data_IF_995455250943
#
_entry.id   IF_995455250943
#
_cell.length_a   1.000
_cell.length_b   1.000
_cell.length_c   1.000
_cell.angle_alpha   90.00
_cell.angle_beta   90.00
_cell.angle_gamma   90.00
#
_symmetry.space_group_name_H-M   'P 1'
#
loop_
_entity.id
_entity.type
_entity.pdbx_description
1 polymer ?
#
# COMPACT_ATOMS: atom_id res chain seq x y z
N UNK A 1 -8.03 6.98 -26.65
CA UNK A 1 -7.74 5.83 -27.35
C UNK A 1 -7.56 4.40 -26.96
N UNK A 2 -7.93 4.37 -25.27
CA UNK A 2 -8.11 3.06 -24.86
C UNK A 2 -9.66 2.50 -25.50
N UNK A 3 -10.48 3.23 -25.71
CA UNK A 3 -11.68 3.01 -26.14
C UNK A 3 -11.46 2.03 -27.44
N UNK A 4 -10.55 2.74 -28.54
CA UNK A 4 -10.46 2.13 -30.01
C UNK A 4 -9.29 1.11 -29.78
N UNK A 5 -8.42 0.78 -28.91
CA UNK A 5 -7.89 -0.63 -28.93
C UNK A 5 -8.57 -1.67 -28.17
N UNK A 6 -9.44 -1.23 -27.66
CA UNK A 6 -10.86 -2.23 -26.91
C UNK A 6 -9.98 -2.97 -25.55
N UNK A 7 -9.12 -2.29 -25.14
CA UNK A 7 -7.93 -3.01 -24.42
C UNK A 7 -9.36 -3.19 -22.83
N UNK A 8 -10.48 -2.67 -22.51
CA UNK A 8 -11.43 -2.30 -21.58
C UNK A 8 -12.17 -3.65 -21.75
N UNK A 9 -12.51 -4.02 -23.23
CA UNK A 9 -13.64 -5.22 -23.00
C UNK A 9 -12.78 -6.45 -23.52
N UNK A 10 -13.47 -7.85 -22.56
CA UNK A 10 -12.83 -9.11 -23.04
C UNK A 10 -13.80 -9.27 -24.52
N UNK A 11 -13.19 -9.59 -25.31
CA UNK A 11 -13.42 -10.08 -26.74
C UNK A 11 -13.75 -11.11 -26.61
N UNK A 12 -15.24 -11.49 -27.38
CA UNK A 12 -15.43 -12.65 -27.70
C UNK A 12 -14.40 -13.14 -28.43
N UNK A 13 -14.80 -15.15 -28.71
CA UNK A 13 -13.76 -15.56 -29.72
C UNK A 13 -12.70 -15.77 -29.75
N UNK A 14 -11.91 -15.04 -28.90
CA UNK A 14 -10.45 -15.30 -28.55
C UNK A 14 -10.60 -16.64 -27.78
N UNK A 15 -9.11 -17.08 -28.05
CA UNK A 15 -8.96 -18.34 -26.76
C UNK A 15 -8.55 -18.03 -25.45
N UNK A 16 -8.49 -18.61 -24.70
CA UNK A 16 -8.06 -17.99 -22.96
C UNK A 16 -6.93 -17.64 -22.42
N UNK A 17 -5.94 -17.86 -23.31
CA UNK A 17 -4.30 -17.33 -22.78
C UNK A 17 -4.29 -16.02 -23.39
N UNK A 18 -4.79 -16.06 -25.01
CA UNK A 18 -5.16 -14.33 -25.12
C UNK A 18 -6.00 -13.65 -24.97
N UNK A 19 -7.16 -14.22 -24.34
CA UNK A 19 -7.93 -13.57 -23.52
C UNK A 19 -7.37 -13.12 -21.65
N UNK A 20 -6.58 -14.36 -21.09
CA UNK A 20 -5.62 -13.47 -20.00
C UNK A 20 -4.85 -12.88 -20.10
N UNK A 21 -3.97 -12.84 -21.47
CA UNK A 21 -2.63 -11.50 -21.62
C UNK A 21 -3.34 -10.36 -21.50
N UNK A 22 -4.35 -10.53 -22.79
CA UNK A 22 -5.17 -8.78 -22.26
C UNK A 22 -5.91 -8.64 -21.02
N UNK A 23 -6.00 -9.57 -20.39
CA UNK A 23 -6.24 -9.16 -18.97
C UNK A 23 -5.57 -8.49 -18.33
N UNK A 24 -4.70 -9.12 -18.31
CA UNK A 24 -3.20 -8.25 -17.82
C UNK A 24 -2.39 -7.07 -17.98
N UNK A 25 -2.69 -7.58 -19.54
CA UNK A 25 -2.59 -5.86 -19.70
C UNK A 25 -3.46 -4.33 -19.45
N UNK A 26 -4.91 -5.11 -19.39
CA UNK A 26 -5.89 -3.45 -18.93
C UNK A 26 -5.52 -3.72 -17.54
N UNK A 27 -5.24 -4.49 -16.57
CA UNK A 27 -4.76 -4.61 -15.45
C UNK A 27 -3.54 -3.47 -15.43
N UNK A 28 -2.54 -3.26 -15.75
CA UNK A 28 -1.32 -2.56 -15.72
C UNK A 28 -1.48 -1.59 -16.08
N UNK A 29 -2.45 -1.43 -17.89
CA UNK A 29 -3.06 -0.17 -17.76
C UNK A 29 -3.78 0.61 -17.01
N UNK A 30 -4.81 -0.13 -15.91
CA UNK A 30 -5.58 0.76 -14.86
C UNK A 30 -4.17 1.20 -13.72
N UNK A 31 -3.55 0.43 -13.33
CA UNK A 31 -2.45 1.08 -12.54
C UNK A 31 -1.87 2.21 -12.80
N UNK A 32 -0.69 2.53 -13.81
CA UNK A 32 -0.29 3.03 -14.25
C UNK A 32 -1.23 4.45 -15.01
N UNK A 33 -2.61 4.13 -14.93
CA UNK A 33 -3.55 5.59 -15.02
C UNK A 33 -3.62 6.12 -13.73
N UNK A 34 -3.89 5.05 -12.75
CA UNK A 34 -4.08 5.44 -11.46
C UNK A 34 -2.95 6.18 -10.70
N UNK A 35 -1.58 5.80 -10.88
CA UNK A 35 -0.35 6.34 -10.60
C UNK A 35 -0.10 7.64 -10.92
N UNK A 36 -0.56 7.70 -12.51
CA UNK A 36 -0.42 9.13 -13.27
C UNK A 36 -1.58 10.20 -12.33
N UNK A 37 -2.56 9.63 -12.34
CA UNK A 37 -3.53 10.59 -11.74
C UNK A 37 -2.89 11.18 -10.29
N UNK A 38 -2.43 10.55 -9.81
CA UNK A 38 -2.15 10.29 -8.67
C UNK A 38 -0.44 11.74 -8.39
N UNK A 39 0.18 11.65 -9.90
CA UNK A 39 0.86 12.07 -10.28
C UNK A 39 1.04 13.65 -10.55
N UNK A 40 0.45 13.85 -11.36
CA UNK A 40 -0.41 14.99 -12.28
C UNK A 40 -1.73 15.68 -12.02
N UNK A 41 -2.30 15.07 -10.66
CA UNK A 41 -3.45 15.62 -10.10
C UNK A 41 -4.40 16.03 -11.00
N UNK A 42 -4.54 14.84 -12.07
CA UNK A 42 -5.82 15.04 -12.93
C UNK A 42 -6.47 13.59 -12.41
N UNK A 43 -7.90 13.70 -13.19
CA UNK A 43 -8.64 12.47 -12.62
C UNK A 43 -8.53 10.90 -13.49
N UNK A 44 -8.43 9.94 -13.01
CA UNK A 44 -7.81 8.49 -13.43
C UNK A 44 -9.05 8.43 -14.55
N UNK A 45 -8.32 8.47 -15.94
CA UNK A 45 -9.31 8.24 -16.80
C UNK A 45 -10.19 6.90 -16.34
N UNK A 46 -9.95 5.89 -15.70
CA UNK A 46 -10.70 4.41 -15.58
C UNK A 46 -11.55 4.76 -14.24
N UNK A 47 -10.92 5.76 -13.67
CA UNK A 47 -12.12 5.53 -12.18
C UNK A 47 -13.33 5.85 -12.92
N UNK A 48 -14.24 5.59 -13.94
CA UNK A 48 -16.13 5.41 -13.89
C UNK A 48 -16.00 4.46 -15.24
N UNK A 49 -14.63 4.14 -15.49
CA UNK A 49 -15.00 2.55 -16.59
C UNK A 49 -14.49 1.52 -15.63
N UNK A 50 -15.89 0.97 -15.05
CA UNK A 50 -15.96 -0.44 -14.11
C UNK A 50 -15.36 -1.51 -15.03
N UNK A 51 -14.06 -1.87 -14.43
CA UNK A 51 -13.87 -2.75 -15.55
C UNK A 51 -14.39 -4.31 -15.06
N UNK A 52 -14.93 -4.42 -16.47
CA UNK A 52 -15.54 -5.77 -16.36
C UNK A 52 -14.49 -6.69 -15.31
N UNK A 53 -14.67 -7.46 -14.23
CA UNK A 53 -13.59 -7.51 -13.68
C UNK A 53 -13.94 -8.90 -13.73
N UNK A 54 -12.83 -9.68 -14.43
CA UNK A 54 -12.50 -11.49 -14.58
C UNK A 54 -11.33 -11.69 -13.73
N UNK A 55 -10.69 -12.47 -13.04
CA UNK A 55 -9.46 -12.45 -12.41
C UNK A 55 -8.68 -13.38 -13.51
N UNK A 56 -7.55 -13.01 -13.05
CA UNK A 56 -6.52 -13.72 -14.03
C UNK A 56 -6.64 -15.03 -13.62
N UNK A 57 -5.88 -16.01 -14.39
CA UNK A 57 -5.92 -17.18 -14.09
C UNK A 57 -4.71 -17.77 -14.03
N UNK A 58 -4.72 -18.42 -12.61
CA UNK A 58 -3.13 -18.83 -11.90
C UNK A 58 -2.22 -19.50 -12.99
N UNK A 59 -2.95 -20.75 -13.53
CA UNK A 59 -2.39 -21.32 -14.52
C UNK A 59 -1.32 -20.71 -16.13
N UNK A 60 -1.95 -19.54 -15.77
CA UNK A 60 -0.97 -19.05 -17.12
C UNK A 60 -0.10 -17.95 -16.25
N UNK A 61 0.11 -17.58 -14.96
CA UNK A 61 0.87 -16.82 -14.11
C UNK A 61 1.93 -17.89 -13.51
N UNK A 62 2.16 -19.33 -13.59
CA UNK A 62 3.27 -19.99 -13.78
C UNK A 62 4.26 -20.56 -14.79
N UNK A 63 5.90 -20.48 -14.12
CA UNK A 63 6.67 -21.05 -15.13
C UNK A 63 6.54 -22.62 -15.35
N UNK A 64 6.01 -22.73 -16.79
CA UNK A 64 6.10 -24.18 -17.02
C UNK A 64 7.16 -24.87 -16.78
N UNK A 65 8.46 -24.74 -16.95
CA UNK A 65 9.58 -25.12 -16.53
C UNK A 65 9.69 -25.04 -14.90
N UNK A 66 9.21 -24.62 -13.99
CA UNK A 66 9.67 -24.75 -12.66
C UNK A 66 9.67 -25.73 -11.77
N UNK A 67 10.36 -26.06 -11.31
CA UNK A 67 9.74 -27.57 -10.16
C UNK A 67 9.55 -27.05 -9.18
N UNK A 68 9.01 -25.89 -8.75
CA UNK A 68 8.78 -25.52 -6.98
C UNK A 68 7.44 -25.94 -7.40
N UNK A 69 6.92 -26.60 -5.63
CA UNK A 69 5.68 -27.18 -6.12
C UNK A 69 4.77 -26.05 -5.02
N UNK A 70 5.54 -24.86 -4.57
CA UNK A 70 4.73 -23.94 -4.26
C UNK A 70 4.30 -22.53 -5.60
N UNK A 71 4.66 -22.55 -6.37
CA UNK A 71 4.80 -21.90 -7.88
C UNK A 71 3.35 -21.53 -7.92
N UNK A 72 2.17 -23.06 -8.24
CA UNK A 72 1.10 -22.08 -8.59
C UNK A 72 0.00 -21.45 -6.95
N UNK A 73 0.71 -21.66 -5.99
CA UNK A 73 -0.19 -21.10 -5.07
C UNK A 73 0.10 -20.00 -4.75
N UNK A 74 1.32 -19.39 -5.59
CA UNK A 74 1.96 -18.14 -5.29
C UNK A 74 1.14 -17.29 -6.33
N UNK A 75 1.14 -18.06 -7.48
CA UNK A 75 0.15 -17.28 -8.77
C UNK A 75 -1.15 -17.10 -8.02
N UNK A 76 -1.73 -18.48 -7.67
CA UNK A 76 -3.48 -17.87 -6.95
C UNK A 76 -3.22 -16.80 -5.94
N UNK A 77 -2.31 -16.43 -5.32
CA UNK A 77 -2.40 -15.81 -4.39
C UNK A 77 -1.92 -13.98 -4.72
N UNK A 78 -1.06 -14.12 -6.19
CA UNK A 78 -0.94 -12.75 -6.89
C UNK A 78 -2.06 -12.22 -7.93
N UNK A 79 -2.63 -13.16 -8.06
CA UNK A 79 -4.02 -13.07 -9.26
C UNK A 79 -5.30 -12.81 -8.02
N UNK A 80 -5.47 -13.30 -6.73
CA UNK A 80 -6.20 -13.00 -5.39
C UNK A 80 -5.66 -11.25 -5.36
N UNK A 81 -4.37 -11.17 -5.40
CA UNK A 81 -3.79 -9.22 -4.62
C UNK A 81 -4.46 -8.65 -5.61
N UNK A 82 -4.03 -9.27 -6.93
CA UNK A 82 -4.60 -8.17 -8.19
C UNK A 82 -6.03 -7.79 -7.95
N UNK A 83 -7.25 -9.00 -7.88
CA UNK A 83 -8.30 -8.89 -7.78
C UNK A 83 -8.76 -8.24 -6.85
N UNK A 84 -8.55 -8.30 -5.52
CA UNK A 84 -8.19 -7.26 -4.17
C UNK A 84 -8.31 -5.85 -4.18
N UNK A 85 -7.06 -6.06 -4.73
CA UNK A 85 -6.42 -4.12 -5.57
C UNK A 85 -7.49 -3.05 -6.30
N UNK A 86 -8.21 -3.87 -7.52
CA UNK A 86 -8.86 -3.65 -8.74
C UNK A 86 -10.13 -3.85 -7.93
N UNK A 87 -11.15 -4.20 -7.03
CA UNK A 87 -12.64 -4.46 -6.67
C UNK A 87 -12.27 -3.56 -5.63
N UNK A 88 -11.75 -3.67 -4.44
CA UNK A 88 -11.52 -3.45 -3.36
C UNK A 88 -11.04 -1.88 -3.14
N UNK A 89 -9.43 -1.78 -3.32
CA UNK A 89 -8.91 -0.89 -3.00
C UNK A 89 -8.54 0.37 -4.02
N UNK A 90 -8.35 0.25 -5.28
CA UNK A 90 -8.59 1.01 -6.15
C UNK A 90 -9.53 2.37 -5.77
N UNK A 91 -11.23 2.16 -5.78
CA UNK A 91 -11.72 3.07 -5.50
C UNK A 91 -11.68 3.99 -3.72
N UNK A 92 -11.08 3.36 -3.33
CA UNK A 92 -11.14 4.03 -1.90
C UNK A 92 -9.61 4.82 -1.83
N UNK A 93 -8.35 4.47 -2.54
CA UNK A 93 -7.52 5.00 -2.82
C UNK A 93 -7.51 6.25 -3.74
N UNK A 94 -8.09 6.06 -5.00
CA UNK A 94 -8.35 7.06 -5.69
C UNK A 94 -9.29 8.03 -4.88
N UNK A 95 -10.43 7.71 -4.13
CA UNK A 95 -11.07 8.87 -3.29
C UNK A 95 -10.10 9.83 -2.79
N UNK A 96 -9.27 9.05 -1.76
CA UNK A 96 -8.72 9.77 -0.87
C UNK A 96 -7.31 10.70 -1.67
N UNK A 97 -6.77 10.24 -2.61
CA UNK A 97 -5.95 11.01 -3.67
C UNK A 97 -6.72 12.39 -4.21
N UNK A 98 -7.91 12.20 -4.39
CA UNK A 98 -8.57 13.01 -4.61
C UNK A 98 -8.73 13.63 -3.35
N UNK A 99 -9.04 13.85 -2.54
CA UNK A 99 -9.33 14.20 -1.19
C UNK A 99 -8.79 14.95 -1.31
N UNK A 100 -7.01 14.59 -0.84
CA UNK A 100 -5.95 15.17 -0.47
C UNK A 100 -5.95 16.11 -1.37
N UNK A 101 -5.90 16.52 -2.97
CA UNK A 101 -5.49 16.98 -3.87
C UNK A 101 -6.89 18.51 -3.43
N UNK A 102 -7.83 18.14 -2.66
CA UNK A 102 -8.59 19.48 -2.43
C UNK A 102 -8.36 19.89 -0.59
N UNK A 103 -7.56 19.24 -0.12
CA UNK A 103 -6.85 19.31 0.84
C UNK A 103 -5.97 20.33 0.60
N UNK A 104 -4.93 20.20 -0.42
CA UNK A 104 -3.78 21.03 -0.66
C UNK A 104 -4.60 22.27 -1.56
N UNK A 105 -5.67 22.67 -2.32
CA UNK A 105 -6.44 23.47 -2.92
C UNK A 105 -7.16 24.55 -2.32
N UNK A 106 -8.06 24.12 -1.26
CA UNK A 106 -9.03 24.66 -0.38
C UNK A 106 -9.00 24.08 0.60
N UNK A 107 -7.97 24.12 1.89
CA UNK A 107 -7.87 24.33 2.97
C UNK A 107 -8.79 24.29 4.38
N UNK A 108 -9.85 25.23 4.01
CA UNK A 108 -10.28 26.56 5.09
C UNK A 108 -11.71 25.48 4.68
N UNK A 109 -12.49 25.24 3.43
CA UNK A 109 -13.92 24.90 3.20
C UNK A 109 -13.91 23.07 3.95
N UNK A 110 -12.14 23.06 3.97
CA UNK A 110 -12.27 21.33 4.07
C UNK A 110 -12.23 21.21 6.05
N UNK A 111 -11.74 22.08 6.62
CA UNK A 111 -11.90 21.81 8.32
C UNK A 111 -13.12 21.69 8.38
N UNK A 112 -14.16 22.42 8.28
CA UNK A 112 -15.24 22.02 8.30
C UNK A 112 -15.50 20.38 7.95
N UNK A 113 -15.44 19.96 7.21
CA UNK A 113 -16.15 18.54 6.86
C UNK A 113 -14.56 17.50 7.18
N UNK A 114 -13.69 17.58 7.57
CA UNK A 114 -12.84 16.77 8.12
C UNK A 114 -13.11 15.67 8.58
N UNK A 115 -14.05 15.40 9.59
CA UNK A 115 -15.07 14.28 10.59
C UNK A 115 -15.16 13.54 9.61
N UNK A 116 -16.24 14.00 8.77
CA UNK A 116 -17.07 13.06 7.73
C UNK A 116 -16.48 12.87 6.73
N UNK A 117 -15.63 13.08 6.04
CA UNK A 117 -14.55 11.94 4.70
C UNK A 117 -13.82 11.26 5.95
N UNK A 118 -12.87 11.64 6.63
CA UNK A 118 -12.13 10.43 7.58
C UNK A 118 -13.27 9.61 7.78
N UNK A 119 -14.31 9.28 8.17
CA UNK A 119 -15.04 8.53 8.52
C UNK A 119 -15.64 7.51 7.35
N UNK A 120 -15.73 8.44 6.40
CA UNK A 120 -16.33 7.47 5.01
C UNK A 120 -14.85 6.94 4.23
N UNK A 121 -13.82 7.08 4.30
CA UNK A 121 -12.39 6.61 3.71
C UNK A 121 -11.93 5.55 5.27
N UNK A 122 -12.41 5.86 6.02
CA UNK A 122 -12.04 4.53 6.98
C UNK A 122 -13.19 3.43 7.06
N UNK A 123 -14.16 3.37 6.75
CA UNK A 123 -15.09 3.07 6.13
C UNK A 123 -14.97 2.14 5.07
N UNK A 124 -14.07 2.74 4.11
CA UNK A 124 -14.55 2.09 2.66
C UNK A 124 -12.81 1.03 2.82
N UNK A 125 -12.03 1.75 3.56
CA UNK A 125 -10.67 0.81 3.87
C UNK A 125 -11.49 -0.54 5.02
N UNK A 126 -11.88 -0.16 6.13
CA UNK A 126 -12.35 -1.40 6.85
C UNK A 126 -13.36 -2.06 5.71
N UNK A 127 -14.07 -1.56 5.24
CA UNK A 127 -14.71 -2.91 4.05
C UNK A 127 -13.88 -3.37 3.38
N UNK A 128 -12.48 -2.84 2.75
CA UNK A 128 -11.45 -3.60 1.74
C UNK A 128 -10.93 -3.89 2.71
N UNK A 129 -10.37 -4.60 3.67
CA UNK A 129 -9.47 -5.35 4.18
C UNK A 129 -10.66 -6.47 4.58
N UNK A 130 -11.22 -6.38 5.28
CA UNK A 130 -12.29 -7.67 5.59
C UNK A 130 -12.39 -8.07 4.26
N UNK A 131 -13.05 -7.88 2.81
CA UNK A 131 -13.31 -8.15 1.90
C UNK A 131 -12.08 -8.82 1.28
N UNK A 132 -10.68 -8.43 1.71
CA UNK A 132 -9.57 -9.00 1.16
C UNK A 132 -9.51 -10.37 1.94
N UNK A 133 -9.50 -10.25 3.51
CA UNK A 133 -9.31 -11.15 4.13
C UNK A 133 -10.13 -12.38 4.34
N UNK A 134 -11.15 -12.15 3.89
CA UNK A 134 -12.39 -13.48 3.59
C UNK A 134 -12.15 -13.56 2.15
N UNK A 135 -11.60 -13.51 1.03
CA UNK A 135 -10.55 -13.77 0.18
C UNK A 135 -9.73 -14.53 0.32
N UNK A 136 -8.52 -14.24 1.25
CA UNK A 136 -7.37 -15.03 1.67
C UNK A 136 -7.87 -16.01 2.45
N UNK A 137 -8.55 -15.88 3.32
CA UNK A 137 -9.02 -17.18 4.17
C UNK A 137 -9.72 -18.00 3.38
N UNK A 138 -10.54 -17.75 2.51
CA UNK A 138 -10.97 -18.69 1.76
C UNK A 138 -10.10 -19.55 0.53
N UNK A 139 -9.06 -19.00 0.04
CA UNK A 139 -7.73 -19.59 -0.65
C UNK A 139 -7.30 -20.57 0.39
N UNK A 140 -6.84 -20.50 2.00
CA UNK A 140 -6.07 -20.61 2.60
C UNK A 140 -6.83 -22.34 3.33
N UNK A 141 -8.12 -22.05 3.48
CA UNK A 141 -8.86 -22.98 3.18
C UNK A 141 -8.68 -24.67 2.05
N UNK A 142 -8.39 -23.86 0.92
CA UNK A 142 -7.69 -25.08 0.04
C UNK A 142 -6.15 -25.32 0.07
N UNK A 143 -5.47 -25.09 0.87
CA UNK A 143 -4.12 -25.31 0.83
C UNK A 143 -3.92 -27.01 1.82
N UNK A 144 -3.15 -27.54 0.80
CA UNK A 144 -2.63 -28.96 1.14
C UNK A 144 -1.56 -28.84 2.45
N UNK A 145 -0.75 -28.01 2.38
CA UNK A 145 -0.31 -27.88 3.47
C UNK A 145 0.39 -27.05 4.13
N UNK A 146 1.37 -26.60 5.53
CA UNK A 146 1.40 -25.65 6.14
C UNK A 146 2.32 -24.75 5.37
N UNK A 147 3.07 -25.02 4.45
CA UNK A 147 3.90 -24.00 3.40
C UNK A 147 2.83 -23.06 2.69
N UNK A 148 2.32 -24.01 2.21
CA UNK A 148 1.03 -23.08 1.20
C UNK A 148 0.45 -22.18 1.97
N UNK A 149 0.06 -22.84 3.57
CA UNK A 149 -0.71 -21.79 4.23
C UNK A 149 -0.34 -20.38 4.62
N UNK A 150 1.33 -20.79 4.82
CA UNK A 150 1.85 -19.51 5.25
C UNK A 150 2.45 -18.35 3.71
N UNK A 151 2.37 -19.13 2.91
CA UNK A 151 2.26 -18.44 1.59
C UNK A 151 1.08 -17.50 1.45
N UNK A 152 0.16 -17.74 1.93
CA UNK A 152 -1.48 -17.41 1.70
C UNK A 152 -1.62 -16.25 2.63
N UNK A 153 -0.82 -16.40 3.99
CA UNK A 153 -0.82 -15.86 5.31
C UNK A 153 0.28 -14.47 5.02
N UNK A 154 1.08 -14.49 4.28
CA UNK A 154 2.15 -13.29 4.14
C UNK A 154 1.46 -12.71 3.28
N UNK A 155 1.01 -13.35 2.13
CA UNK A 155 -0.08 -11.80 0.73
C UNK A 155 -0.82 -11.77 1.73
N UNK A 156 -2.43 -12.20 2.42
CA UNK A 156 -2.88 -11.52 3.72
C UNK A 156 -2.41 -10.16 4.69
N UNK A 157 -0.87 -10.34 5.03
CA UNK A 157 -0.37 -9.70 5.75
C UNK A 157 0.05 -8.31 5.02
N UNK A 158 0.69 -8.79 3.67
CA UNK A 158 1.16 -7.52 2.73
C UNK A 158 -0.16 -6.38 2.88
N UNK A 159 -1.38 -6.95 2.81
CA UNK A 159 -2.79 -6.57 2.37
C UNK A 159 -3.16 -5.46 3.67
N UNK A 160 -2.96 -6.20 5.05
CA UNK A 160 -3.37 -5.65 6.15
C UNK A 160 -1.62 -4.53 6.11
N UNK A 161 -0.66 -4.72 5.53
CA UNK A 161 0.19 -3.27 5.65
C UNK A 161 -0.08 -2.51 4.64
N UNK A 162 -0.84 -2.58 3.62
CA UNK A 162 -1.24 -1.71 2.98
C UNK A 162 -2.48 -1.00 3.82
N UNK A 163 -3.30 -1.41 4.25
CA UNK A 163 -4.70 -0.91 5.03
C UNK A 163 -3.75 0.21 6.32
N UNK A 164 -2.89 -0.14 7.05
CA UNK A 164 -1.89 0.54 8.08
C UNK A 164 -0.96 1.69 7.26
N UNK A 165 -0.97 1.49 6.20
CA UNK A 165 -0.35 2.53 5.44
C UNK A 165 -1.08 3.71 5.28
N UNK A 166 -2.39 3.45 4.34
CA UNK A 166 -3.43 4.49 3.86
C UNK A 166 -3.96 4.76 5.22
N UNK A 167 -3.61 4.71 6.67
CA UNK A 167 -4.25 5.12 7.68
C UNK A 167 -3.15 5.87 7.84
N UNK A 168 -2.58 5.75 7.64
CA UNK A 168 -1.32 6.73 8.17
C UNK A 168 -1.14 8.04 7.33
N UNK A 169 -1.34 7.72 5.90
CA UNK A 169 -1.18 8.87 4.89
C UNK A 169 -2.55 9.65 5.11
N UNK A 170 -3.64 8.87 5.34
CA UNK A 170 -5.06 9.63 5.66
C UNK A 170 -4.53 11.10 7.03
N UNK A 171 -4.37 10.33 8.18
CA UNK A 171 -4.41 10.78 9.52
C UNK A 171 -2.76 12.42 9.14
N UNK A 172 -2.14 11.68 8.11
CA UNK A 172 -1.05 12.76 7.80
C UNK A 172 -1.32 14.08 7.48
N UNK A 173 -2.52 14.09 7.28
CA UNK A 173 -3.42 15.07 6.66
C UNK A 173 -3.66 16.51 7.90
N UNK A 174 -3.89 15.52 8.82
CA UNK A 174 -4.32 16.48 9.92
C UNK A 174 -3.42 17.10 11.10
N UNK A 175 -2.09 17.36 10.22
CA UNK A 175 -0.90 17.52 11.76
C UNK A 175 -1.25 18.42 12.28
N UNK A 176 -1.05 18.52 13.88
CA UNK A 176 -1.59 19.59 14.80
C UNK A 176 -0.50 20.76 14.31
N UNK A 177 -1.33 22.17 14.39
CA UNK A 177 -0.49 23.24 14.07
C UNK A 177 0.21 23.75 15.37
N UNK A 178 -0.22 23.67 16.78
CA UNK A 178 0.78 23.90 18.06
C UNK A 178 0.66 22.32 18.50
N UNK A 179 2.38 21.68 18.32
CA UNK A 179 2.16 20.76 19.52
C UNK A 179 2.68 20.76 20.81
N UNK A 180 1.83 19.58 21.29
CA UNK A 180 1.78 19.86 22.96
C UNK A 180 2.72 18.41 23.05
N UNK A 181 3.01 18.56 24.59
CA UNK A 181 3.34 17.16 25.43
C UNK A 181 2.07 15.99 24.99
N UNK A 182 0.70 16.33 25.06
CA UNK A 182 -0.28 15.26 24.44
C UNK A 182 -0.38 15.26 22.98
N UNK A 183 -0.22 13.91 22.55
CA UNK A 183 -0.31 13.33 20.87
C UNK A 183 -1.96 13.58 20.42
N UNK A 184 -2.37 14.30 19.65
CA UNK A 184 -3.24 14.56 19.24
C UNK A 184 -4.32 13.06 18.99
N UNK A 185 -5.44 13.01 18.68
CA UNK A 185 -5.79 11.76 18.04
C UNK A 185 -5.32 11.19 16.64
N UNK A 186 -5.22 12.18 15.63
CA UNK A 186 -4.83 11.64 14.32
C UNK A 186 -3.50 11.17 14.33
N UNK A 187 -2.49 11.79 15.47
CA UNK A 187 -1.34 11.17 15.72
C UNK A 187 -1.22 9.88 16.24
N UNK A 188 -1.56 9.92 17.39
CA UNK A 188 -1.71 8.36 17.71
C UNK A 188 -2.26 7.76 17.20
N UNK A 189 -3.08 7.95 16.10
CA UNK A 189 -3.63 6.75 15.02
C UNK A 189 -2.86 6.11 13.99
N UNK A 190 -1.49 7.37 13.53
CA UNK A 190 -0.54 7.14 12.90
C UNK A 190 0.30 6.14 13.68
N UNK A 191 0.72 6.33 14.78
CA UNK A 191 2.05 5.63 15.62
C UNK A 191 1.52 4.10 15.77
N UNK A 192 -0.46 4.12 16.16
CA UNK A 192 -0.77 2.37 16.11
C UNK A 192 -0.08 2.00 14.73
N UNK A 193 -0.38 2.74 13.52
CA UNK A 193 -0.50 1.84 12.18
C UNK A 193 0.66 1.78 11.82
N UNK A 194 1.64 2.73 12.36
CA UNK A 194 3.22 3.08 12.28
C UNK A 194 4.15 1.53 13.00
N UNK A 195 3.66 1.23 14.09
CA UNK A 195 4.23 -0.08 15.07
C UNK A 195 3.40 -0.59 14.68
N UNK A 196 2.24 -1.23 13.97
CA UNK A 196 1.33 -2.49 13.19
C UNK A 196 2.39 -2.81 11.80
N UNK A 197 2.64 -1.87 11.07
CA UNK A 197 3.84 -1.82 9.50
C UNK A 197 5.17 -2.67 10.44
N UNK A 198 5.53 -1.66 10.97
CA UNK A 198 7.29 -2.22 11.70
C UNK A 198 6.52 -3.44 12.32
N UNK A 199 5.54 -3.86 12.99
CA UNK A 199 5.58 -5.37 13.23
C UNK A 199 5.13 -6.42 12.44
N UNK A 200 4.52 -6.44 11.40
CA UNK A 200 4.46 -7.10 9.93
C UNK A 200 5.75 -7.24 9.17
N UNK A 201 6.79 -6.45 9.20
CA UNK A 201 7.87 -6.37 8.57
C UNK A 201 9.01 -6.78 9.14
N UNK A 202 9.19 -7.07 10.71
CA UNK A 202 10.40 -7.30 11.40
C UNK A 202 10.92 -9.01 10.69
N UNK A 203 9.67 -10.11 10.47
CA UNK A 203 9.76 -11.43 10.21
C UNK A 203 9.06 -12.17 9.00
N UNK A 204 9.52 -11.42 8.04
CA UNK A 204 8.32 -12.24 6.54
C UNK A 204 8.97 -12.47 5.57
N UNK A 205 8.24 -13.61 4.78
CA UNK A 205 9.07 -14.14 3.33
C UNK A 205 9.35 -12.90 2.35
N UNK A 206 10.74 -13.36 1.56
CA UNK A 206 11.77 -12.63 0.91
C UNK A 206 10.56 -12.14 -0.59
N UNK A 207 9.44 -13.03 -0.76
CA UNK A 207 8.51 -12.50 -1.61
C UNK A 207 7.64 -11.58 -1.47
N UNK A 208 7.29 -11.30 -0.33
CA UNK A 208 6.66 -9.92 0.43
C UNK A 208 7.91 -8.22 0.30
N UNK A 209 9.25 -8.98 0.30
CA UNK A 209 9.91 -8.10 0.38
C UNK A 209 9.99 -6.82 -0.26
N UNK A 210 9.50 -6.75 -1.44
CA UNK A 210 9.80 -4.84 -1.91
C UNK A 210 8.38 -4.36 -1.45
N UNK A 211 7.18 -4.81 -1.18
CA UNK A 211 6.45 -4.12 -0.82
C UNK A 211 6.37 -3.73 0.83
N UNK A 212 7.36 -4.15 1.41
CA UNK A 212 7.94 -3.93 3.37
C UNK A 212 8.71 -2.93 2.86
N UNK A 213 9.85 -2.80 2.07
CA UNK A 213 10.47 -2.18 1.65
C UNK A 213 10.04 -0.75 1.51
N UNK A 214 9.17 -0.41 0.59
CA UNK A 214 8.45 0.28 0.52
C UNK A 214 7.69 1.13 1.67
N UNK A 215 7.25 0.22 2.49
CA UNK A 215 6.53 0.48 3.97
C UNK A 215 7.16 1.18 4.96
N UNK A 216 8.48 0.51 5.05
CA UNK A 216 10.17 1.10 6.28
C UNK A 216 10.41 2.16 5.22
N UNK A 217 10.21 2.73 4.10
CA UNK A 217 10.42 4.40 3.97
C UNK A 217 9.05 5.23 4.06
N UNK A 218 7.95 4.85 3.81
CA UNK A 218 6.77 5.92 4.05
C UNK A 218 6.80 6.09 6.00
N UNK A 219 7.48 4.68 6.85
CA UNK A 219 7.13 4.36 8.08
C UNK A 219 8.54 5.51 8.13
N UNK A 220 9.72 5.33 7.85
CA UNK A 220 10.59 6.25 8.15
C UNK A 220 10.43 7.75 8.29
N UNK A 221 9.86 8.19 6.51
CA UNK A 221 9.06 8.97 6.46
C UNK A 221 8.14 9.90 7.23
N UNK A 222 7.19 9.26 7.60
CA UNK A 222 6.23 9.53 8.72
C UNK A 222 7.24 10.07 10.16
N UNK A 223 7.63 9.27 10.73
CA UNK A 223 9.18 9.41 11.84
C UNK A 223 9.60 11.02 11.60
N UNK A 224 10.38 10.60 10.75
CA UNK A 224 10.98 12.20 10.10
C UNK A 224 10.12 13.35 10.36
N UNK A 225 9.12 13.10 9.84
CA UNK A 225 7.68 14.41 9.85
C UNK A 225 7.33 14.65 11.00
N UNK A 226 7.52 13.60 12.20
CA UNK A 226 6.67 13.61 13.37
C UNK A 226 7.84 14.57 14.44
N UNK A 227 9.03 14.01 14.16
CA UNK A 227 10.45 14.89 14.92
C UNK A 227 9.84 16.25 14.27
N UNK A 228 10.51 16.84 12.75
CA UNK A 228 10.28 17.89 12.50
C UNK A 228 8.97 18.97 13.38
N UNK A 229 8.02 18.28 13.38
CA UNK A 229 6.23 18.40 14.22
C UNK A 229 7.08 18.92 15.81
N UNK A 230 7.58 18.35 16.04
CA UNK A 230 7.31 17.89 17.74
C UNK A 230 8.94 18.30 18.01
N UNK A 231 9.74 19.06 17.20
CA UNK A 231 10.36 19.56 17.20
C UNK A 231 11.22 20.37 18.89
N UNK A 232 9.97 21.34 19.22
CA UNK A 232 9.54 21.97 20.63
C UNK A 232 9.62 21.22 21.76
N UNK A 233 9.26 19.72 21.40
CA UNK A 233 8.77 18.98 22.68
C UNK A 233 9.69 17.86 23.23
N UNK A 234 11.01 18.02 23.75
CA UNK A 234 12.14 17.03 23.43
C UNK A 234 11.63 16.13 23.76
N UNK A 235 11.34 15.75 24.81
CA UNK A 235 10.78 14.04 25.12
C UNK A 235 10.24 13.04 24.06
N UNK A 236 8.91 13.98 23.44
CA UNK A 236 8.18 13.58 22.19
C UNK A 236 9.37 13.20 20.95
N UNK A 237 10.11 14.18 20.47
CA UNK A 237 11.57 13.99 19.46
C UNK A 237 12.33 12.85 19.72
N UNK A 238 12.71 12.83 21.07
CA UNK A 238 13.66 11.57 21.55
C UNK A 238 12.69 10.37 21.18
N UNK A 239 11.83 10.15 21.51
CA UNK A 239 10.82 8.97 21.05
C UNK A 239 10.67 8.77 20.00
N UNK A 240 10.48 9.77 19.28
CA UNK A 240 10.26 9.21 17.92
C UNK A 240 11.53 9.18 17.03
N UNK A 241 12.61 9.81 17.26
CA UNK A 241 14.08 9.54 17.15
C UNK A 241 14.57 8.44 17.32
N UNK A 242 14.19 7.30 18.25
CA UNK A 242 14.10 6.65 18.77
C UNK A 242 13.58 5.29 17.84
N UNK A 243 12.35 5.43 17.66
CA UNK A 243 11.59 4.84 16.71
C UNK A 243 12.01 4.54 14.68
N UNK A 244 12.59 6.24 14.90
CA UNK A 244 12.93 6.01 13.68
C UNK A 244 14.41 5.18 13.39
N UNK A 245 15.30 5.52 14.23
CA UNK A 245 16.65 4.03 14.04
C UNK A 245 16.07 2.45 14.15
N UNK A 246 14.83 2.70 14.91
CA UNK A 246 14.99 1.01 14.84
C UNK A 246 14.09 0.46 13.18
N UNK A 247 13.24 1.62 12.67
CA UNK A 247 13.14 1.08 11.63
C UNK A 247 14.31 1.20 10.81
N UNK A 248 15.35 2.33 10.70
CA UNK A 248 15.93 2.58 9.40
C UNK A 248 17.03 0.98 9.45
N UNK A 249 17.38 0.87 11.23
CA UNK A 249 18.09 -0.28 11.27
C UNK A 249 17.81 -1.30 10.23
N UNK A 250 15.98 -1.79 10.69
CA UNK A 250 15.53 -2.84 9.65
C UNK A 250 15.67 -2.67 8.71
N UNK A 251 15.81 -1.38 7.67
CA UNK A 251 15.39 -1.36 6.22
C UNK A 251 16.88 -1.39 5.73
N UNK A 252 17.98 -1.09 6.71
CA UNK A 252 19.39 -1.54 6.10
C UNK A 252 20.12 -2.84 6.03
N UNK A 253 18.81 -3.29 7.39
CA UNK A 253 19.41 -5.15 7.30
C UNK A 253 18.92 -5.58 5.73
N UNK A 254 17.52 -5.33 5.42
CA UNK A 254 17.20 -5.42 4.31
C UNK A 254 18.04 -5.79 3.27
N UNK A 255 18.23 -4.48 3.06
CA UNK A 255 18.73 -3.80 1.97
C UNK A 255 20.16 -4.95 1.81
N UNK A 256 21.07 -5.09 2.72
CA UNK A 256 22.59 -5.74 2.93
C UNK A 256 21.95 -7.17 2.76
N UNK A 257 20.76 -7.97 3.35
CA UNK A 257 20.81 -9.12 3.41
C UNK A 257 20.68 -9.82 1.49
N UNK A 258 18.93 -8.84 1.24
CA UNK A 258 18.76 -9.16 0.02
C UNK A 258 18.81 -8.38 -0.85
N UNK A 259 20.18 -7.50 -1.30
CA UNK A 259 20.33 -6.68 -2.44
C UNK A 259 19.67 -5.65 -2.73
N UNK A 260 18.78 -5.09 -2.02
CA UNK A 260 17.33 -4.40 -2.40
C UNK A 260 18.20 -2.74 -3.30
N UNK A 261 17.72 -2.38 -3.87
CA UNK A 261 17.71 -1.21 -4.40
C UNK A 261 17.96 0.04 -3.46
N UNK A 262 19.02 0.63 -3.22
CA UNK A 262 19.05 1.99 -2.38
C UNK A 262 18.24 3.24 -2.59
N UNK A 263 17.30 3.25 -3.54
CA UNK A 263 16.64 4.59 -4.14
C UNK A 263 15.86 4.79 -2.88
N UNK A 264 14.86 3.94 -2.01
CA UNK A 264 14.14 4.38 -1.24
C UNK A 264 14.64 4.53 0.06
N UNK A 265 15.74 4.31 0.52
CA UNK A 265 16.46 4.51 1.85
C UNK A 265 17.35 5.87 1.01
N UNK A 266 18.03 5.63 0.37
CA UNK A 266 18.50 7.40 0.15
C UNK A 266 17.92 8.35 0.07
N UNK A 267 16.60 8.19 -0.03
CA UNK A 267 15.69 9.28 -0.22
C UNK A 267 15.07 9.48 1.43
N UNK A 268 15.59 8.23 2.24
CA UNK A 268 15.56 8.74 3.91
C UNK A 268 17.09 9.45 4.18
N UNK A 269 17.98 9.13 3.80
CA UNK A 269 19.12 9.73 4.21
C UNK A 269 19.49 11.09 4.02
N UNK A 270 19.25 11.10 2.39
CA UNK A 270 19.33 12.75 1.68
C UNK A 270 18.29 13.97 2.90
N UNK A 271 17.36 13.24 3.02
CA UNK A 271 16.17 14.43 4.20
C UNK A 271 16.95 14.53 5.61
N UNK A 272 17.23 13.15 6.13
CA UNK A 272 18.00 12.76 7.28
C UNK A 272 19.09 14.16 7.38
N UNK A 273 20.02 13.89 6.90
CA UNK A 273 20.92 14.57 6.57
C UNK A 273 20.43 16.39 6.66
N UNK A 274 19.97 16.42 5.35
CA UNK A 274 18.96 18.06 5.13
C UNK A 274 18.82 18.42 6.21
N UNK A 275 18.09 17.51 7.12
CA UNK A 275 17.57 18.27 8.80
C UNK A 275 18.46 17.64 9.94
N UNK A 276 19.64 17.56 9.76
CA UNK A 276 20.51 17.37 10.48
C UNK A 276 19.96 16.19 11.75
N UNK A 277 18.90 14.87 11.19
CA UNK A 277 18.60 13.82 12.07
C UNK A 277 19.82 12.90 11.73
N UNK A 278 20.17 12.73 13.39
CA UNK A 278 21.38 11.53 13.33
C UNK A 278 20.50 10.42 13.59
N UNK A 279 20.88 9.33 12.76
CA UNK A 279 20.52 7.84 12.53
C UNK A 279 21.53 7.05 13.32
#
# INVERSE_FOLDING_TARGET
MASTLGIHVDMPGLNEIDKDERRCIRFTSYNHDSHLCSTISIQAHYLFLAPGWKPLNPLYQTNPYSKDPSEFVIAECICLSKKCYNMYWTISTNLMNKYSQHTLTNPEEFLENNGRVIYVLQTLFNHSLIKTLDLHLSLSMKCADLRELEIVKNFAKMHVGLYHNLIIILNSQFSPKNPTHSLDPSTKKQLWSANALYQITIDVNPLCLPMFYHYLCSTSLLYIKLILTYDQVPQVKELFLGKLKQVYELFNSYRSKYNMPGDLIEVVDIITNYFNIKL
#
